data_IF_659356366057
#
_entry.id   IF_659356366057
#
_cell.length_a   1.000
_cell.length_b   1.000
_cell.length_c   1.000
_cell.angle_alpha   90.00
_cell.angle_beta   90.00
_cell.angle_gamma   90.00
#
_symmetry.space_group_name_H-M   'P 1'
#
loop_
_entity.id
_entity.type
_entity.pdbx_description
1 polymer ?
#
# COMPACT_ATOMS: atom_id res chain seq x y z
N UNK A 1 48.17 19.83 -10.12
CA UNK A 1 47.88 18.70 -9.88
C UNK A 1 47.23 18.44 -8.74
N UNK A 2 45.64 18.04 -9.40
CA UNK A 2 44.92 17.64 -8.52
C UNK A 2 43.50 17.05 -9.85
N UNK A 3 43.82 16.93 -10.99
CA UNK A 3 43.00 16.70 -11.91
C UNK A 3 43.07 14.70 -12.18
N UNK A 4 44.41 13.92 -11.65
CA UNK A 4 44.94 12.77 -11.76
C UNK A 4 43.66 11.95 -10.67
N UNK A 5 43.38 12.73 -9.58
CA UNK A 5 43.01 12.37 -8.57
C UNK A 5 41.35 11.68 -8.33
N UNK A 6 40.89 12.67 -9.18
CA UNK A 6 39.41 12.70 -9.48
C UNK A 6 38.83 12.37 -10.40
N UNK A 7 39.70 11.62 -11.38
CA UNK A 7 39.30 10.86 -12.32
C UNK A 7 39.31 9.50 -11.76
N UNK A 8 40.44 8.87 -10.98
CA UNK A 8 40.66 7.85 -10.53
C UNK A 8 39.76 7.31 -9.65
N UNK A 9 39.19 8.06 -8.79
CA UNK A 9 38.10 8.60 -7.76
C UNK A 9 37.06 7.65 -8.60
N UNK A 10 36.19 8.79 -9.70
CA UNK A 10 35.48 8.30 -10.27
C UNK A 10 35.46 7.24 -11.13
N UNK A 11 36.17 6.24 -11.65
CA UNK A 11 36.56 5.29 -12.49
C UNK A 11 36.52 4.24 -10.80
N UNK A 12 36.90 4.36 -9.43
CA UNK A 12 37.15 3.67 -8.70
C UNK A 12 35.21 3.25 -8.08
N UNK A 13 34.21 4.44 -8.40
CA UNK A 13 33.11 4.85 -7.65
C UNK A 13 32.30 4.17 -8.62
N UNK A 14 32.55 4.33 -10.23
CA UNK A 14 31.89 3.28 -11.59
C UNK A 14 32.05 2.36 -11.28
N UNK A 15 33.38 1.33 -10.70
CA UNK A 15 33.23 -0.26 -10.58
C UNK A 15 32.67 -0.70 -9.89
N UNK A 16 32.50 0.55 -8.75
CA UNK A 16 31.81 0.08 -7.41
C UNK A 16 29.53 -0.37 -7.83
N UNK A 17 29.41 1.10 -8.66
CA UNK A 17 28.10 1.19 -9.32
C UNK A 17 27.85 -0.31 -9.98
N UNK A 18 28.91 -0.20 -10.93
CA UNK A 18 28.65 -1.36 -11.00
C UNK A 18 28.60 -2.50 -11.23
N UNK A 19 29.04 -3.43 -10.00
CA UNK A 19 29.28 -4.35 -8.89
C UNK A 19 27.69 -4.53 -7.87
N UNK A 20 26.96 -3.26 -7.74
CA UNK A 20 26.28 -3.09 -7.43
C UNK A 20 24.70 -2.88 -7.53
N UNK A 21 24.98 -2.74 -8.94
CA UNK A 21 23.32 -2.44 -9.85
C UNK A 21 22.91 -4.16 -9.77
N UNK A 22 21.54 -3.74 -9.21
CA UNK A 22 20.67 -4.91 -9.71
C UNK A 22 20.79 -5.77 -8.29
N UNK A 23 21.71 -5.73 -7.20
CA UNK A 23 21.83 -6.31 -5.89
C UNK A 23 21.05 -5.57 -4.56
N UNK A 24 21.12 -4.55 -4.93
CA UNK A 24 19.91 -3.40 -3.69
C UNK A 24 18.74 -3.36 -4.62
N UNK A 25 18.02 -3.68 -3.15
CA UNK A 25 16.38 -2.87 -3.40
C UNK A 25 15.92 -2.08 -2.22
N UNK A 26 14.92 -1.22 -2.42
CA UNK A 26 14.26 -0.66 -1.68
C UNK A 26 13.39 -1.36 -0.36
N UNK A 27 13.06 -2.52 -1.12
CA UNK A 27 11.67 -3.38 -0.90
C UNK A 27 11.72 -4.33 -0.42
N UNK A 28 11.87 -5.05 0.95
CA UNK A 28 11.77 -6.29 0.84
C UNK A 28 10.24 -7.10 1.63
N UNK A 29 10.15 -8.18 1.67
CA UNK A 29 9.39 -8.89 2.51
C UNK A 29 9.94 -10.39 3.20
N UNK A 30 8.99 -10.40 4.35
CA UNK A 30 9.19 -11.57 5.47
C UNK A 30 7.92 -12.48 5.32
N UNK A 31 8.23 -13.68 6.30
CA UNK A 31 6.97 -14.02 6.83
C UNK A 31 6.95 -14.28 8.70
N UNK A 32 6.30 -14.33 9.16
CA UNK A 32 6.60 -13.90 10.84
C UNK A 32 5.23 -14.95 11.28
N UNK A 33 5.74 -15.52 12.00
CA UNK A 33 4.85 -16.83 12.86
C UNK A 33 4.49 -16.47 14.10
N UNK A 34 3.89 -16.98 14.11
CA UNK A 34 3.26 -16.04 15.74
C UNK A 34 3.90 -16.81 16.65
N UNK A 35 3.99 -18.50 16.55
CA UNK A 35 3.96 -18.98 17.57
C UNK A 35 5.57 -19.13 17.92
N UNK A 36 6.63 -18.67 17.04
CA UNK A 36 8.26 -19.01 16.95
C UNK A 36 8.48 -17.21 16.96
N UNK A 37 7.52 -16.05 16.86
CA UNK A 37 7.85 -14.81 16.78
C UNK A 37 8.78 -14.31 18.23
N UNK A 38 9.40 -13.50 18.65
CA UNK A 38 9.24 -12.90 20.04
C UNK A 38 8.04 -12.30 20.39
N UNK A 39 7.55 -12.17 21.37
CA UNK A 39 6.05 -11.89 22.04
C UNK A 39 5.84 -10.16 21.66
N UNK A 40 7.37 -9.47 21.78
CA UNK A 40 7.22 -8.14 21.59
C UNK A 40 7.20 -7.73 19.54
N UNK A 41 7.61 -8.76 18.90
CA UNK A 41 8.29 -8.37 17.38
C UNK A 41 7.78 -7.25 16.94
N UNK A 42 6.48 -6.88 17.10
CA UNK A 42 5.73 -5.45 16.38
C UNK A 42 6.33 -4.32 17.04
N UNK A 43 6.46 -4.62 18.25
CA UNK A 43 7.08 -3.44 18.66
C UNK A 43 8.45 -3.15 18.60
N UNK A 44 9.22 -4.09 18.36
CA UNK A 44 10.89 -4.62 17.60
C UNK A 44 10.69 -3.59 16.19
N UNK A 45 9.83 -3.98 15.95
CA UNK A 45 9.43 -3.62 14.11
C UNK A 45 9.18 -1.91 14.20
N UNK A 46 8.14 -1.62 14.78
CA UNK A 46 8.06 0.06 15.27
C UNK A 46 8.96 0.67 15.44
N UNK A 47 9.96 0.44 16.33
CA UNK A 47 11.31 0.80 17.21
C UNK A 47 12.21 1.13 16.01
N UNK A 48 12.46 0.68 14.88
CA UNK A 48 13.11 0.40 13.77
C UNK A 48 13.16 1.85 13.03
N UNK A 49 11.67 2.57 13.16
CA UNK A 49 11.36 3.65 12.30
C UNK A 49 11.35 3.47 10.66
N UNK A 50 11.36 1.99 10.00
CA UNK A 50 11.27 1.92 8.73
C UNK A 50 9.86 1.75 8.63
N UNK A 51 9.55 2.19 7.38
CA UNK A 51 8.44 2.75 6.43
C UNK A 51 8.07 0.83 6.45
N UNK A 52 7.00 0.48 7.33
CA UNK A 52 6.57 -1.40 6.85
C UNK A 52 4.92 -1.00 7.15
N UNK A 53 4.47 -2.03 6.60
CA UNK A 53 3.18 -3.04 6.42
C UNK A 53 3.21 -4.23 6.91
N UNK A 54 2.03 -4.63 7.56
CA UNK A 54 2.38 -6.11 8.12
C UNK A 54 0.46 -6.38 8.16
N UNK A 55 0.31 -7.75 7.48
CA UNK A 55 -0.80 -7.83 7.16
C UNK A 55 -1.76 -8.07 8.32
N UNK A 56 -3.03 -8.75 8.17
CA UNK A 56 -3.94 -9.39 8.77
C UNK A 56 -3.08 -10.41 9.19
N UNK A 57 -3.58 -11.25 10.13
CA UNK A 57 -3.50 -12.58 10.54
C UNK A 57 -3.80 -13.46 9.82
N UNK A 58 -2.98 -14.12 8.38
CA UNK A 58 -3.53 -15.33 7.70
C UNK A 58 -3.42 -16.69 8.45
N UNK A 59 -4.86 -16.77 8.60
CA UNK A 59 -5.53 -18.33 9.17
C UNK A 59 -6.25 -18.58 8.94
N UNK A 60 -6.60 -18.06 7.30
CA UNK A 60 -7.34 -18.93 6.30
C UNK A 60 -7.31 -19.24 5.24
N UNK A 61 -5.40 -19.09 5.20
CA UNK A 61 -5.35 -19.78 3.90
C UNK A 61 -4.70 -21.38 3.49
N UNK A 62 -5.32 -21.70 2.45
CA UNK A 62 -5.20 -23.17 2.28
C UNK A 62 -3.66 -23.50 1.31
N UNK A 63 -3.40 -24.61 1.51
CA UNK A 63 -2.36 -24.66 0.70
C UNK A 63 -2.74 -25.65 -0.31
N UNK A 64 -2.29 -25.74 -2.34
CA UNK A 64 -2.51 -26.35 -3.13
C UNK A 64 -3.71 -27.73 -2.84
N UNK A 65 -2.72 -28.56 -1.67
CA UNK A 65 -3.57 -30.07 -1.33
C UNK A 65 -4.68 -29.71 -0.25
N UNK A 66 -5.06 -28.70 -0.20
CA UNK A 66 -6.24 -28.76 0.64
C UNK A 66 -6.25 -28.40 2.26
N UNK A 67 -4.99 -28.53 2.86
CA UNK A 67 -4.63 -28.27 4.02
C UNK A 67 -4.64 -26.88 4.61
N UNK A 68 -5.15 -26.70 5.50
CA UNK A 68 -4.86 -25.50 6.06
C UNK A 68 -3.17 -25.33 6.46
N UNK A 69 -2.48 -23.55 5.88
CA UNK A 69 -1.34 -23.19 6.08
C UNK A 69 -1.56 -22.62 7.65
N UNK A 70 -0.52 -22.79 8.27
CA UNK A 70 0.54 -22.42 9.49
C UNK A 70 -0.27 -20.79 9.43
N UNK A 71 -0.73 -20.10 10.88
CA UNK A 71 -1.04 -18.98 10.85
C UNK A 71 0.07 -17.78 10.93
N UNK A 72 0.53 -16.81 9.85
CA UNK A 72 1.08 -16.40 9.72
C UNK A 72 1.03 -14.89 9.42
N UNK A 73 1.75 -13.79 9.58
CA UNK A 73 1.74 -12.37 9.25
C UNK A 73 2.85 -12.17 8.05
N UNK A 74 1.72 -11.77 6.68
CA UNK A 74 3.61 -11.04 5.76
C UNK A 74 4.13 -9.55 6.50
N UNK A 75 5.07 -9.00 6.67
CA UNK A 75 5.74 -7.78 7.01
C UNK A 75 6.28 -7.33 4.82
N UNK A 76 6.56 -6.24 4.84
CA UNK A 76 6.60 -5.66 4.15
C UNK A 76 7.54 -4.58 4.30
N UNK A 77 9.10 -4.59 4.06
CA UNK A 77 9.86 -3.50 4.35
C UNK A 77 9.63 -2.34 3.26
N UNK A 78 9.58 -1.09 3.55
CA UNK A 78 10.05 -0.20 2.43
C UNK A 78 11.16 1.11 2.78
N UNK A 79 12.26 0.94 2.39
CA UNK A 79 13.15 1.48 2.88
C UNK A 79 13.63 3.12 1.99
N UNK A 80 13.48 3.69 2.60
CA UNK A 80 14.07 5.43 2.15
C UNK A 80 15.25 5.14 1.05
N UNK A 81 16.16 4.33 1.90
CA UNK A 81 17.40 3.98 0.77
C UNK A 81 17.71 2.54 0.31
N UNK A 82 18.04 2.48 -0.67
CA UNK A 82 18.42 0.86 -1.18
C UNK A 82 19.16 0.47 -0.23
N UNK A 83 18.68 -0.87 -0.03
CA UNK A 83 19.28 -1.79 0.70
C UNK A 83 19.77 -3.19 0.12
N UNK A 84 20.72 -4.02 0.70
CA UNK A 84 21.08 -5.30 0.06
C UNK A 84 20.24 -6.35 0.97
N UNK A 85 19.99 -7.13 0.92
CA UNK A 85 19.85 -8.34 1.29
C UNK A 85 20.13 -8.66 2.53
N UNK A 86 21.36 -8.57 2.81
CA UNK A 86 21.68 -8.71 4.22
C UNK A 86 21.13 -7.93 5.49
N UNK A 87 21.56 -6.44 5.23
CA UNK A 87 20.36 -5.61 6.16
C UNK A 87 19.42 -5.61 5.89
N UNK A 88 18.57 -5.93 4.54
CA UNK A 88 17.30 -6.43 5.08
C UNK A 88 17.00 -7.59 6.12
N UNK A 89 17.61 -8.48 5.67
CA UNK A 89 17.71 -9.95 6.52
C UNK A 89 17.89 -9.55 8.03
N UNK A 90 18.55 -8.45 8.55
CA UNK A 90 19.42 -7.76 10.19
C UNK A 90 18.12 -6.91 10.61
N UNK A 91 16.91 -6.80 10.26
CA UNK A 91 15.92 -6.42 10.38
C UNK A 91 14.86 -7.61 10.73
N UNK A 92 14.73 -8.37 9.80
CA UNK A 92 13.84 -9.20 9.87
C UNK A 92 14.32 -10.85 11.11
N UNK A 93 15.95 -10.81 11.44
CA UNK A 93 15.72 -11.33 11.97
C UNK A 93 15.72 -10.84 13.61
N UNK A 94 15.13 -9.86 14.19
CA UNK A 94 14.93 -9.31 15.00
C UNK A 94 13.40 -9.21 15.61
N UNK A 95 12.67 -9.82 14.41
CA UNK A 95 11.32 -9.99 14.57
C UNK A 95 10.83 -11.32 14.09
N UNK A 96 11.78 -12.47 14.09
CA UNK A 96 11.57 -14.18 13.72
C UNK A 96 10.98 -14.30 12.41
N UNK A 97 11.75 -12.97 11.47
CA UNK A 97 10.89 -13.22 9.97
C UNK A 97 11.68 -14.43 9.63
N UNK A 98 11.04 -15.33 8.77
CA UNK A 98 11.20 -15.86 7.61
C UNK A 98 11.39 -15.82 6.43
N UNK A 99 12.54 -16.40 5.83
CA UNK A 99 12.93 -15.66 4.97
C UNK A 99 13.25 -13.88 4.38
N UNK A 100 14.05 -13.41 3.07
CA UNK A 100 13.98 -12.00 3.22
C UNK A 100 13.44 -12.47 1.29
N UNK A 101 12.32 -12.37 1.28
CA UNK A 101 11.92 -11.78 -0.73
C UNK A 101 12.21 -10.37 -0.77
N UNK A 102 12.88 -10.24 -2.09
CA UNK A 102 13.08 -9.04 -2.79
C UNK A 102 11.31 -8.72 -3.33
N UNK A 103 10.90 -7.21 -3.10
CA UNK A 103 9.60 -6.84 -3.33
C UNK A 103 9.89 -6.08 -4.52
N UNK A 104 9.37 -6.34 -5.85
CA UNK A 104 9.75 -5.70 -7.54
C UNK A 104 8.49 -4.49 -7.68
N UNK A 105 7.41 -4.94 -7.06
CA UNK A 105 5.94 -3.96 -6.44
C UNK A 105 5.92 -3.52 -5.22
N UNK A 106 6.05 -2.61 -4.67
CA UNK A 106 5.37 -2.29 -3.11
C UNK A 106 3.81 -2.03 -3.06
N UNK A 107 3.02 -1.40 -3.92
CA UNK A 107 1.64 -1.67 -4.65
C UNK A 107 1.41 -3.23 -4.66
N UNK A 108 1.81 -3.94 -5.50
CA UNK A 108 1.10 -5.38 -5.89
C UNK A 108 1.59 -6.39 -4.01
N UNK A 109 2.71 -5.78 -3.68
CA UNK A 109 2.82 -6.99 -2.63
C UNK A 109 2.01 -6.73 -1.44
N UNK A 110 1.81 -4.97 -1.13
CA UNK A 110 0.37 -4.34 -0.14
C UNK A 110 -0.71 -5.04 -0.12
N UNK A 111 -1.41 -4.65 -2.13
CA UNK A 111 -2.66 -5.59 -2.49
C UNK A 111 -2.28 -7.17 -2.38
N UNK A 112 -1.33 -7.72 -2.13
CA UNK A 112 -1.44 -9.01 -1.94
C UNK A 112 -1.71 -9.04 -0.27
N UNK A 113 -0.94 -8.44 0.64
CA UNK A 113 -1.43 -8.71 1.98
C UNK A 113 -2.64 -8.70 2.44
N UNK A 114 -3.79 -8.59 1.47
CA UNK A 114 -5.13 -8.92 1.53
C UNK A 114 -5.77 -9.58 0.72
N UNK A 115 -4.77 -10.23 -0.08
CA UNK A 115 -5.45 -11.27 -1.41
C UNK A 115 -6.72 -10.28 -2.54
N UNK A 116 -6.05 -8.61 -2.32
CA UNK A 116 -7.38 -7.93 -3.33
C UNK A 116 -6.96 -8.85 -4.77
N UNK A 117 -6.06 -8.94 -5.49
CA UNK A 117 -5.83 -9.47 -7.03
C UNK A 117 -6.08 -10.96 -6.74
N UNK A 118 -6.51 -12.24 -5.61
CA UNK A 118 -6.79 -13.49 -5.87
C UNK A 118 -7.87 -13.50 -5.19
N UNK A 119 -9.20 -13.89 -6.34
CA UNK A 119 -10.21 -14.49 -6.28
C UNK A 119 -10.46 -15.64 -5.21
N UNK A 120 -9.62 -16.61 -5.55
CA UNK A 120 -9.39 -18.34 -5.06
C UNK A 120 -8.97 -17.95 -3.70
N UNK A 121 -8.48 -17.32 -3.19
CA UNK A 121 -7.60 -16.91 -1.73
C UNK A 121 -8.96 -16.04 -0.95
N UNK A 122 -8.91 -16.63 0.38
CA UNK A 122 -9.29 -15.92 1.71
C UNK A 122 -8.99 -14.71 1.37
N UNK A 123 -9.90 -13.36 1.45
CA UNK A 123 -9.56 -12.10 1.12
C UNK A 123 -9.67 -11.81 2.45
N UNK A 124 -8.92 -11.11 3.10
CA UNK A 124 -8.50 -10.32 4.58
C UNK A 124 -9.20 -8.55 4.66
N UNK A 125 -9.11 -8.19 6.07
CA UNK A 125 -9.78 -7.20 5.89
C UNK A 125 -8.54 -5.44 5.63
N UNK A 126 -8.63 -4.78 4.84
CA UNK A 126 -8.10 -3.81 4.42
C UNK A 126 -7.22 -3.39 6.15
N UNK A 127 -9.05 -3.17 6.82
CA UNK A 127 -8.32 -2.16 8.20
C UNK A 127 -7.75 -2.75 8.89
N UNK A 128 -7.73 -4.20 8.77
CA UNK A 128 -6.77 -4.72 10.08
C UNK A 128 -5.26 -4.79 9.24
N UNK A 129 -4.82 -4.34 8.45
CA UNK A 129 -3.36 -3.98 8.28
C UNK A 129 -2.86 -3.34 9.22
N UNK A 130 -1.61 -3.30 9.73
CA UNK A 130 -1.03 -2.43 10.24
C UNK A 130 0.08 -2.05 9.84
N UNK A 131 0.49 -0.55 10.06
CA UNK A 131 0.91 0.47 9.77
C UNK A 131 2.21 1.34 10.47
N UNK A 132 3.42 1.33 10.17
CA UNK A 132 4.04 1.88 10.86
C UNK A 132 5.69 2.92 10.12
N UNK A 133 6.07 3.54 10.94
CA UNK A 133 7.06 4.54 9.71
C UNK A 133 6.50 5.56 8.93
N UNK A 134 5.18 6.20 9.22
CA UNK A 134 4.47 6.63 7.79
C UNK A 134 4.08 5.94 6.54
N UNK A 135 3.77 4.76 6.48
CA UNK A 135 3.59 4.50 5.08
C UNK A 135 2.08 4.42 5.44
N UNK A 136 1.23 4.83 4.37
CA UNK A 136 0.12 4.65 4.50
C UNK A 136 -0.27 3.66 3.34
N UNK A 137 -1.19 2.47 3.58
CA UNK A 137 -1.44 0.92 2.90
C UNK A 137 -2.64 1.90 1.77
N UNK A 138 -3.25 2.83 2.47
CA UNK A 138 -4.75 2.93 1.42
C UNK A 138 -3.71 4.05 0.37
N UNK A 139 -3.39 4.66 0.34
CA UNK A 139 -2.49 5.35 -0.75
C UNK A 139 -1.77 4.42 -1.71
N UNK A 140 -1.13 3.15 -1.35
CA UNK A 140 -0.42 2.18 -1.76
C UNK A 140 -1.08 1.63 -2.72
N UNK A 141 -2.03 0.81 -1.93
CA UNK A 141 -2.82 -0.19 -2.47
C UNK A 141 -3.94 0.70 -4.12
N UNK A 142 -4.33 1.87 -3.61
CA UNK A 142 -5.00 2.61 -4.82
C UNK A 142 -4.85 2.21 -6.33
N UNK A 143 -5.97 2.56 -6.83
CA UNK A 143 -5.77 2.20 -8.49
C UNK A 143 -6.25 3.15 -8.95
N UNK A 144 -5.81 3.55 -10.16
CA UNK A 144 -6.41 5.11 -10.71
C UNK A 144 -7.83 4.21 -11.73
N UNK A 145 -8.26 3.34 -11.30
CA UNK A 145 -9.48 2.24 -11.97
C UNK A 145 -10.47 2.72 -11.07
N UNK A 146 -10.04 2.42 -9.61
CA UNK A 146 -10.62 2.27 -8.59
C UNK A 146 -11.48 3.78 -7.89
N UNK A 147 -10.63 4.89 -8.47
CA UNK A 147 -10.98 6.43 -8.60
C UNK A 147 -12.34 6.75 -9.64
N UNK A 148 -11.93 6.05 -10.85
CA UNK A 148 -13.15 6.35 -11.82
C UNK A 148 -14.44 5.66 -11.56
N UNK A 149 -13.95 4.36 -11.40
CA UNK A 149 -15.47 3.71 -10.51
C UNK A 149 -15.88 4.69 -9.80
N UNK A 150 -15.65 5.15 -8.67
CA UNK A 150 -16.02 6.10 -7.63
C UNK A 150 -16.57 6.73 -7.62
N UNK A 151 -15.88 7.76 -8.90
CA UNK A 151 -16.65 8.95 -9.36
C UNK A 151 -17.89 8.50 -9.92
N UNK A 152 -17.77 7.86 -11.22
CA UNK A 152 -19.05 7.08 -11.87
C UNK A 152 -20.15 7.03 -10.84
N UNK A 153 -20.01 5.81 -9.46
CA UNK A 153 -21.17 5.57 -8.76
C UNK A 153 -21.34 6.82 -8.05
N UNK A 154 -20.43 7.66 -8.09
CA UNK A 154 -21.13 9.17 -7.05
C UNK A 154 -21.85 9.80 -8.00
N UNK A 155 -21.93 10.00 -9.44
CA UNK A 155 -22.91 10.55 -10.18
C UNK A 155 -23.86 9.65 -10.33
N UNK A 156 -23.86 8.42 -10.57
CA UNK A 156 -25.08 7.81 -10.68
C UNK A 156 -26.21 7.79 -9.32
N UNK A 157 -25.72 7.79 -8.15
CA UNK A 157 -26.03 7.99 -6.94
C UNK A 157 -26.79 9.45 -7.06
N UNK A 158 -25.75 10.62 -7.25
CA UNK A 158 -26.74 11.80 -7.25
C UNK A 158 -27.69 11.85 -8.45
N UNK A 159 -27.94 11.02 -9.73
CA UNK A 159 -28.62 11.09 -10.32
C UNK A 159 -29.89 10.30 -9.99
N UNK A 160 -29.99 9.11 -8.99
CA UNK A 160 -31.11 8.38 -8.60
C UNK A 160 -31.51 8.86 -7.41
N UNK A 161 -31.04 9.83 -6.55
CA UNK A 161 -31.41 10.61 -5.14
C UNK A 161 -31.68 11.91 -5.11
N UNK A 162 -31.14 12.37 -6.28
CA UNK A 162 -31.49 14.07 -6.55
C UNK A 162 -30.65 14.70 -5.88
N UNK A 163 -29.61 14.34 -5.38
CA UNK A 163 -28.37 15.05 -4.97
C UNK A 163 -28.00 16.04 -5.59
N UNK A 164 -27.75 17.71 -5.60
CA UNK A 164 -27.53 18.65 -6.35
C UNK A 164 -26.05 19.74 -5.25
N UNK A 165 -26.16 18.93 -4.30
CA UNK A 165 -25.26 20.25 -3.05
C UNK A 165 -24.31 19.06 -2.84
N UNK A 166 -22.74 19.84 -2.90
CA UNK A 166 -21.37 18.82 -2.57
C UNK A 166 -21.53 19.05 -1.34
N UNK A 167 -22.07 19.50 -0.54
CA UNK A 167 -22.17 19.06 1.10
C UNK A 167 -22.68 17.65 1.43
N UNK A 168 -24.00 17.64 0.63
CA UNK A 168 -24.78 16.48 0.93
C UNK A 168 -24.16 14.86 0.46
N UNK A 169 -23.50 15.14 -1.25
CA UNK A 169 -22.87 13.96 -1.50
C UNK A 169 -21.86 13.43 -0.12
N UNK A 170 -20.85 14.89 -0.06
CA UNK A 170 -19.49 14.42 0.85
C UNK A 170 -19.81 13.94 1.97
N UNK A 171 -21.01 14.30 3.07
CA UNK A 171 -21.76 13.57 4.00
C UNK A 171 -21.78 12.25 4.21
N UNK A 172 -22.87 11.81 2.85
CA UNK A 172 -23.02 10.62 2.36
C UNK A 172 -22.22 9.88 2.46
N UNK A 173 -21.07 10.10 1.78
CA UNK A 173 -19.52 9.32 1.22
C UNK A 173 -19.35 9.22 2.56
N UNK A 174 -18.79 9.98 3.52
CA UNK A 174 -18.14 10.36 5.07
C UNK A 174 -18.83 8.88 6.27
N UNK A 175 -20.41 9.07 5.86
CA UNK A 175 -20.82 7.93 6.73
C UNK A 175 -21.36 6.35 6.26
N UNK A 176 -21.78 6.73 4.92
CA UNK A 176 -22.15 4.97 3.88
C UNK A 176 -20.73 4.72 3.30
N UNK A 177 -19.74 5.29 2.85
CA UNK A 177 -19.01 5.05 1.38
C UNK A 177 -17.73 5.90 1.64
N UNK A 178 -16.94 5.12 2.72
CA UNK A 178 -15.63 5.47 3.19
C UNK A 178 -14.33 5.57 1.96
N UNK A 179 -14.77 4.59 0.88
CA UNK A 179 -14.05 4.48 -0.39
C UNK A 179 -14.41 5.68 -1.39
N UNK A 180 -15.59 6.74 -1.87
CA UNK A 180 -15.95 7.52 -1.81
C UNK A 180 -15.51 9.01 -0.90
N UNK A 181 -15.57 9.06 0.06
CA UNK A 181 -15.55 9.76 0.67
C UNK A 181 -13.51 10.10 0.59
N UNK A 182 -12.52 9.27 0.62
CA UNK A 182 -11.54 9.07 0.06
C UNK A 182 -10.75 9.77 -1.16
N UNK A 183 -11.88 9.18 -2.26
CA UNK A 183 -11.73 9.86 -3.55
C UNK A 183 -12.06 11.39 -4.00
N UNK A 184 -13.32 11.07 -2.76
CA UNK A 184 -13.62 13.05 -2.66
C UNK A 184 -12.51 13.88 -2.31
N UNK A 185 -12.10 13.91 -1.21
CA UNK A 185 -10.79 14.30 -0.35
C UNK A 185 -9.64 13.90 -1.14
N UNK A 186 -9.63 13.50 -2.00
CA UNK A 186 -7.89 13.39 -2.38
C UNK A 186 -7.83 14.14 -3.83
N UNK A 187 -8.96 13.90 -4.96
CA UNK A 187 -8.88 14.15 -6.67
C UNK A 187 -10.67 14.66 -6.80
N UNK A 188 -11.19 13.74 -6.42
CA UNK A 188 -12.55 13.66 -6.65
C UNK A 188 -13.30 15.22 -6.87
N UNK A 189 -13.24 16.05 -5.73
CA UNK A 189 -13.81 17.07 -5.54
C UNK A 189 -14.06 18.05 -6.75
N UNK A 190 -13.09 18.14 -7.44
CA UNK A 190 -12.98 19.57 -8.49
C UNK A 190 -13.92 18.90 -9.81
N UNK A 191 -13.97 17.43 -10.04
CA UNK A 191 -14.86 16.51 -10.88
C UNK A 191 -16.38 16.57 -10.27
N UNK A 192 -16.38 16.29 -9.01
CA UNK A 192 -17.63 15.91 -8.53
C UNK A 192 -18.66 17.49 -8.60
N UNK A 193 -17.66 18.61 -7.79
CA UNK A 193 -18.35 20.17 -7.77
C UNK A 193 -18.70 20.80 -9.45
N UNK A 194 -17.92 20.45 -10.73
CA UNK A 194 -18.59 20.80 -11.93
C UNK A 194 -19.73 20.20 -12.00
N UNK A 195 -19.58 18.67 -11.92
CA UNK A 195 -20.90 17.90 -12.01
C UNK A 195 -21.99 18.35 -11.61
N UNK A 196 -21.94 18.79 -10.13
CA UNK A 196 -23.56 18.67 -9.63
C UNK A 196 -23.58 20.38 -9.70
N UNK A 197 -22.76 21.43 -9.81
CA UNK A 197 -22.91 22.60 -10.45
C UNK A 197 -23.56 22.68 -11.83
N UNK A 198 -23.56 22.15 -13.37
CA UNK A 198 -23.95 21.70 -14.39
C UNK A 198 -25.21 21.27 -14.32
N UNK A 199 -25.16 20.56 -13.42
CA UNK A 199 -26.51 19.53 -13.22
C UNK A 199 -27.62 20.63 -12.24
N UNK A 200 -27.29 21.25 -11.29
CA UNK A 200 -28.23 22.36 -11.40
C UNK A 200 -28.24 23.44 -12.04
N UNK A 201 -27.89 23.82 -12.84
CA UNK A 201 -28.19 24.85 -13.55
C UNK A 201 -28.83 24.47 -14.91
N UNK A 202 -28.92 22.96 -15.29
CA UNK A 202 -29.81 21.71 -16.03
C UNK A 202 -31.06 22.10 -15.58
N UNK A 203 -31.38 21.85 -14.67
CA UNK A 203 -32.61 21.35 -13.21
C UNK A 203 -33.14 23.08 -13.87
N UNK A 204 -32.54 24.15 -12.98
CA UNK A 204 -32.78 25.23 -12.96
C UNK A 204 -33.31 25.99 -14.48
N UNK A 205 -32.70 25.68 -15.81
CA UNK A 205 -33.44 26.02 -16.99
C UNK A 205 -34.46 25.23 -17.24
N UNK A 206 -34.91 24.30 -16.78
CA UNK A 206 -36.16 23.37 -17.18
C UNK A 206 -37.14 23.61 -16.20
N UNK A 207 -37.35 24.51 -15.14
CA UNK A 207 -38.53 24.93 -14.08
C UNK A 207 -38.70 26.09 -14.77
#
# INVERSE_FOLDING_TARGET
MATNSKEKQREYDAKRAEKRAGTRTRNYATVVYPESAPADWKNKLEQTFIPCLISPLHDKDINPGGEPKKPHYHVLLAFEGVKTKAQAQEVFDTIGGVGCEVVNSVRGYARYLCHLDNPEKARYAESQVTQYGGLDYYDVIGLASDKHKAIREMIEYCKDTGVIEYADLLEYAMYEREDWFRVLCDCGTFTMQNYLKSRRHKLMAKA
#
